data_IF_225015971819
#
_entry.id   IF_225015971819
#
_cell.length_a   1.000
_cell.length_b   1.000
_cell.length_c   1.000
_cell.angle_alpha   90.00
_cell.angle_beta   90.00
_cell.angle_gamma   90.00
#
_symmetry.space_group_name_H-M   'P 1'
#
loop_
_entity.id
_entity.type
_entity.pdbx_description
1 polymer ?
#
# COMPACT_ATOMS: atom_id res chain seq x y z
N UNK A 1 -18.39 30.65 -3.05
CA UNK A 1 -18.65 29.45 -2.64
C UNK A 1 -18.35 29.08 -4.04
N UNK A 2 -17.31 28.24 -4.07
CA UNK A 2 -16.36 27.21 -4.71
C UNK A 2 -17.09 26.42 -4.80
N UNK A 3 -17.83 25.91 -5.54
CA UNK A 3 -18.47 24.44 -5.88
C UNK A 3 -17.66 23.54 -6.70
N UNK A 4 -16.63 22.99 -6.11
CA UNK A 4 -15.44 22.30 -6.52
C UNK A 4 -16.06 20.91 -6.90
N UNK A 5 -16.50 20.51 -8.23
CA UNK A 5 -16.52 19.05 -8.94
C UNK A 5 -15.49 18.32 -8.43
N UNK A 6 -15.18 17.58 -7.04
CA UNK A 6 -14.24 17.17 -6.95
C UNK A 6 -14.17 15.78 -7.28
N UNK A 7 -14.29 15.39 -8.67
CA UNK A 7 -14.03 14.31 -9.09
C UNK A 7 -12.75 13.63 -8.83
N UNK A 8 -12.47 13.57 -8.16
CA UNK A 8 -11.60 12.31 -7.30
C UNK A 8 -11.52 10.87 -7.48
N UNK A 9 -10.88 10.70 -8.39
CA UNK A 9 -10.80 9.61 -9.30
C UNK A 9 -9.90 8.08 -8.50
N UNK A 10 -10.37 7.49 -7.51
CA UNK A 10 -9.77 6.73 -6.46
C UNK A 10 -9.98 5.06 -7.45
N UNK A 11 -8.61 4.90 -7.60
CA UNK A 11 -8.36 3.94 -7.39
C UNK A 11 -7.88 3.00 -6.97
N UNK A 12 -8.05 2.07 -6.54
CA UNK A 12 -7.23 0.63 -5.67
C UNK A 12 -6.87 -0.78 -6.57
N UNK A 13 -5.44 -0.72 -5.89
CA UNK A 13 -5.07 -2.06 -6.40
C UNK A 13 -4.35 -2.53 -4.92
N UNK A 14 -4.29 -4.30 -5.62
CA UNK A 14 -4.28 -5.15 -4.49
C UNK A 14 -2.82 -6.16 -5.12
N UNK A 15 -2.09 -6.13 -4.07
CA UNK A 15 -0.90 -6.82 -4.10
C UNK A 15 -0.41 -7.72 -3.18
N UNK A 16 0.10 -9.41 -3.33
CA UNK A 16 0.19 -9.97 -2.35
C UNK A 16 1.77 -10.34 -2.77
N UNK A 17 2.74 -9.37 -3.26
CA UNK A 17 3.88 -9.36 -3.05
C UNK A 17 4.39 -8.19 -2.88
N UNK A 18 5.57 -7.99 -2.47
CA UNK A 18 6.70 -6.78 -3.33
C UNK A 18 8.50 -7.34 -3.16
N UNK A 19 9.04 -6.87 -4.15
CA UNK A 19 8.88 -5.95 -4.93
C UNK A 19 7.62 -6.20 -5.91
N UNK A 20 7.04 -5.33 -6.86
CA UNK A 20 5.96 -5.49 -8.10
C UNK A 20 6.92 -6.13 -8.94
N UNK A 21 6.16 -6.96 -10.03
CA UNK A 21 6.81 -7.74 -11.10
C UNK A 21 6.85 -6.31 -11.84
N UNK A 22 8.20 -6.76 -12.70
CA UNK A 22 8.81 -5.64 -13.64
C UNK A 22 7.58 -5.61 -15.11
N UNK A 23 6.91 -6.21 -15.74
CA UNK A 23 6.07 -6.97 -16.57
C UNK A 23 4.50 -6.04 -16.00
N UNK A 24 4.43 -5.17 -15.19
CA UNK A 24 2.59 -5.01 -14.99
C UNK A 24 2.96 -3.11 -15.14
N UNK A 25 2.19 -2.54 -16.00
CA UNK A 25 2.10 -0.99 -16.62
C UNK A 25 1.77 -0.46 -14.54
N UNK A 26 2.93 0.06 -14.28
CA UNK A 26 2.80 0.39 -13.02
C UNK A 26 1.94 1.80 -12.40
N UNK A 27 1.07 1.56 -12.07
CA UNK A 27 -0.07 3.06 -11.53
C UNK A 27 1.13 3.81 -10.81
N UNK A 28 0.87 4.82 -11.10
CA UNK A 28 1.18 6.13 -9.68
C UNK A 28 0.61 5.56 -8.18
N UNK A 29 1.46 5.35 -7.42
CA UNK A 29 0.56 4.89 -6.08
C UNK A 29 0.94 6.02 -5.20
N UNK A 30 -0.21 6.94 -4.59
CA UNK A 30 -0.11 7.87 -3.76
C UNK A 30 -0.29 7.60 -2.13
N UNK A 31 -0.83 6.32 -1.81
CA UNK A 31 -0.68 5.60 -0.37
C UNK A 31 -0.73 3.90 -0.52
N UNK A 32 0.32 3.38 0.01
CA UNK A 32 0.14 2.08 0.47
C UNK A 32 -0.40 1.69 1.98
N UNK A 33 -1.51 0.86 1.85
CA UNK A 33 -1.58 0.42 2.79
C UNK A 33 -1.33 -1.14 3.66
N UNK A 34 -0.62 -1.98 4.30
CA UNK A 34 -0.35 -3.09 4.78
C UNK A 34 -1.34 -3.40 5.73
N UNK A 35 -2.39 -4.33 5.54
CA UNK A 35 -2.93 -5.01 5.94
C UNK A 35 -2.33 -6.33 6.57
N UNK A 36 -2.24 -6.04 8.01
CA UNK A 36 -1.59 -7.48 9.18
C UNK A 36 -2.58 -7.96 9.83
N UNK A 37 -2.68 -9.17 9.28
CA UNK A 37 -3.46 -9.97 10.09
C UNK A 37 -2.79 -11.12 11.30
N UNK A 38 -3.11 -10.62 12.66
CA UNK A 38 -2.66 -11.28 13.70
C UNK A 38 -2.64 -12.58 14.30
N UNK A 39 -4.21 -13.58 13.83
CA UNK A 39 -3.93 -14.63 13.72
C UNK A 39 -3.11 -15.36 12.64
N UNK A 40 -2.30 -14.91 12.41
CA UNK A 40 -1.44 -14.93 11.00
C UNK A 40 0.06 -14.82 11.30
N UNK A 41 1.25 -15.25 12.14
CA UNK A 41 2.55 -15.25 11.97
C UNK A 41 3.42 -14.73 10.65
N UNK A 42 2.26 -15.52 9.73
CA UNK A 42 2.83 -15.74 8.04
C UNK A 42 2.74 -14.04 7.64
N UNK A 43 1.56 -13.89 7.82
CA UNK A 43 1.12 -12.46 7.70
C UNK A 43 2.12 -11.31 8.22
N UNK A 44 2.37 -11.18 9.55
CA UNK A 44 3.70 -10.16 9.56
C UNK A 44 4.73 -10.35 9.23
N UNK A 45 4.94 -11.58 8.89
CA UNK A 45 6.90 -11.84 8.29
C UNK A 45 6.41 -11.57 7.15
N UNK A 46 5.62 -11.66 6.32
CA UNK A 46 5.65 -10.84 4.78
C UNK A 46 5.47 -9.26 4.82
N UNK A 47 5.15 -8.86 5.55
CA UNK A 47 5.16 -7.14 5.79
C UNK A 47 6.18 -6.84 6.08
N UNK A 48 7.25 -7.66 6.82
CA UNK A 48 8.04 -7.05 6.90
C UNK A 48 9.78 -7.40 6.42
N UNK A 49 9.15 -8.50 5.04
CA UNK A 49 10.27 -8.42 4.09
C UNK A 49 9.09 -7.53 3.26
N UNK A 50 8.36 -6.99 2.48
CA UNK A 50 7.93 -6.07 1.69
C UNK A 50 7.99 -4.61 2.21
N UNK A 51 8.25 -4.60 3.85
CA UNK A 51 8.98 -2.94 4.01
C UNK A 51 10.49 -3.00 3.69
N UNK A 52 11.01 -3.77 3.32
CA UNK A 52 12.43 -3.79 2.67
C UNK A 52 12.81 -3.10 1.23
N UNK A 53 11.28 -3.40 0.80
CA UNK A 53 11.26 -2.62 -0.70
C UNK A 53 10.50 -1.35 -0.71
N UNK A 54 10.12 -1.07 0.13
CA UNK A 54 9.46 0.21 -0.02
C UNK A 54 10.33 1.49 -0.41
N UNK A 55 10.58 2.34 -0.93
CA UNK A 55 11.12 3.39 -0.91
C UNK A 55 11.02 4.31 0.37
N UNK A 56 11.88 5.09 0.81
CA UNK A 56 12.39 5.63 2.08
C UNK A 56 10.88 6.58 1.71
N UNK A 57 10.83 7.39 0.67
CA UNK A 57 9.84 8.76 0.91
C UNK A 57 8.26 8.30 1.08
N UNK A 58 8.05 6.89 0.85
CA UNK A 58 6.50 6.55 1.16
C UNK A 58 6.49 6.83 2.43
N UNK A 59 7.55 6.17 3.56
CA UNK A 59 6.96 6.32 4.98
C UNK A 59 7.25 7.71 5.38
N UNK A 60 6.88 8.88 4.64
CA UNK A 60 6.73 10.21 5.37
C UNK A 60 5.04 10.33 5.27
N UNK A 61 4.19 9.64 5.56
CA UNK A 61 2.87 9.97 5.44
C UNK A 61 1.92 9.11 4.55
N UNK A 62 2.54 8.21 3.74
CA UNK A 62 1.93 7.38 2.13
C UNK A 62 2.15 6.03 2.63
N UNK A 63 2.53 5.56 4.30
CA UNK A 63 2.18 4.07 4.78
C UNK A 63 1.47 4.25 5.90
N UNK A 64 0.34 3.21 5.53
CA UNK A 64 -0.68 2.53 6.82
C UNK A 64 -0.25 1.63 6.92
N UNK A 65 -0.76 0.90 8.02
CA UNK A 65 -0.65 -0.27 8.67
C UNK A 65 -2.63 -0.17 9.23
N UNK A 66 -3.08 -1.58 8.59
CA UNK A 66 -4.22 -2.06 9.09
C UNK A 66 -4.33 -3.19 9.79
N UNK A 67 -4.00 -3.32 10.88
CA UNK A 67 -4.06 -4.27 11.65
C UNK A 67 -5.45 -4.92 12.12
N UNK A 68 -5.58 -6.29 11.67
CA UNK A 68 -6.93 -6.89 11.70
C UNK A 68 -6.34 -8.57 12.71
N UNK A 69 -7.16 -8.29 13.58
CA UNK A 69 -7.24 -9.94 14.96
C UNK A 69 -8.32 -10.40 15.47
#
# INVERSE_FOLDING_TARGET
MLKDDCASELRVHLANSLPLPSNVNRPRIDLIVFVINLHSKYSLQKVEEFLQHVDSSFFLGKVCFLVTG
#
